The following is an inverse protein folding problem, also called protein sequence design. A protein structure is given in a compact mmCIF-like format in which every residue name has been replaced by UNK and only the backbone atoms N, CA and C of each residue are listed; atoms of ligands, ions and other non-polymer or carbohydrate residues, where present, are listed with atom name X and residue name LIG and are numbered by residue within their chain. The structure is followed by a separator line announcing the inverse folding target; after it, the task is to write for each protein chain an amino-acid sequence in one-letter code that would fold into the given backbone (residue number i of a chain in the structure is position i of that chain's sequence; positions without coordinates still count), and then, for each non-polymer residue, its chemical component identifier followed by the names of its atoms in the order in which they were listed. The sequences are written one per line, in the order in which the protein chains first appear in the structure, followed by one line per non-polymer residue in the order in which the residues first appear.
data_IF_183232753424
#
_entry.id   IF_183232753424
#
_cell.length_a   1.000
_cell.length_b   1.000
_cell.length_c   1.000
_cell.angle_alpha   90.00
_cell.angle_beta   90.00
_cell.angle_gamma   90.00
#
_symmetry.space_group_name_H-M   'P 1'
#
loop_
_entity.id
_entity.type
_entity.pdbx_description
1 polymer ?
#
# COMPACT_ATOMS: atom_id res chain seq x y z
N UNK A 1 -5.63 -18.96 5.02
CA UNK A 1 -4.92 -18.79 3.72
C UNK A 1 -4.08 -17.22 3.23
N UNK A 2 -3.26 -17.07 2.73
CA UNK A 2 -2.52 -15.93 2.83
C UNK A 2 -3.44 -15.21 1.87
N UNK A 3 -3.24 -13.49 2.33
CA UNK A 3 -4.23 -12.80 1.78
C UNK A 3 -3.07 -11.65 1.16
N UNK A 4 -3.85 -11.40 0.13
CA UNK A 4 -2.60 -10.00 -1.02
C UNK A 4 -3.53 -8.34 -0.24
N UNK A 5 -2.59 -7.77 -1.14
CA UNK A 5 -3.23 -6.26 -0.81
C UNK A 5 -2.39 -5.13 -1.14
N UNK A 6 -2.69 -4.15 -0.56
CA UNK A 6 -1.84 -2.97 -0.70
C UNK A 6 -1.46 -2.06 0.63
N UNK A 7 -0.61 -0.79 0.50
CA UNK A 7 -0.32 -0.39 1.62
C UNK A 7 -0.04 1.33 0.56
N UNK A 8 -0.67 2.26 0.69
CA UNK A 8 -0.56 3.35 0.21
C UNK A 8 -0.81 4.75 0.89
N UNK A 9 -0.18 5.85 -0.13
CA UNK A 9 -0.35 6.87 0.58
C UNK A 9 -1.05 7.58 -0.70
N UNK A 10 -1.95 8.59 0.05
CA UNK A 10 -2.59 10.06 -0.98
C UNK A 10 -1.96 11.25 -0.29
N UNK A 11 -0.93 12.30 -1.23
CA UNK A 11 -1.17 13.93 -0.75
C UNK A 11 -0.56 14.54 -1.82
N UNK A 12 -1.05 15.66 -1.87
CA UNK A 12 -1.12 16.27 -3.16
C UNK A 12 -1.62 16.39 -4.52
N UNK A 13 -2.47 15.07 -4.06
CA UNK A 13 -3.07 14.16 -5.44
C UNK A 13 -1.89 13.69 -6.35
N UNK A 14 -1.38 13.30 -5.44
CA UNK A 14 -0.11 11.76 -5.57
C UNK A 14 -0.84 10.98 -5.15
N UNK A 15 -0.52 9.47 -5.85
CA UNK A 15 -1.33 8.39 -5.07
C UNK A 15 -0.01 7.38 -5.46
N UNK A 16 0.48 6.98 -3.90
CA UNK A 16 1.22 5.86 -4.24
C UNK A 16 0.65 4.14 -3.32
N UNK A 17 0.48 3.34 -4.66
CA UNK A 17 -0.28 2.06 -3.97
C UNK A 17 1.24 1.29 -3.75
N UNK A 18 1.39 0.41 -2.91
CA UNK A 18 2.43 -0.99 -3.10
C UNK A 18 1.88 -2.15 -2.85
N UNK A 19 2.46 -2.90 -4.01
CA UNK A 19 1.67 -4.06 -3.91
C UNK A 19 2.18 -5.08 -2.35
N UNK A 20 1.21 -5.66 -2.02
CA UNK A 20 1.79 -6.63 -0.82
C UNK A 20 0.85 -8.26 -1.15
N UNK A 21 2.22 -9.02 -1.09
CA UNK A 21 2.05 -10.47 -1.78
C UNK A 21 1.34 -11.36 -0.27
N UNK A 22 1.91 -11.06 1.08
CA UNK A 22 1.00 -11.73 1.97
C UNK A 22 0.62 -11.14 3.28
N UNK A 23 0.07 -11.91 3.64
CA UNK A 23 -0.52 -11.49 5.28
C UNK A 23 -1.11 -9.82 5.18
N UNK A 24 -2.37 -9.62 4.01
CA UNK A 24 -2.66 -8.21 3.79
C UNK A 24 -4.36 -7.94 4.63
N UNK A 25 -4.05 -9.41 5.46
CA UNK A 25 -5.33 -9.11 6.68
C UNK A 25 -5.51 -7.75 7.86
N UNK A 26 -6.71 -7.78 7.84
CA UNK A 26 -6.56 -6.34 9.15
C UNK A 26 -5.55 -6.95 10.51
N UNK A 27 -5.16 -8.14 10.62
CA UNK A 27 -4.97 -8.45 12.21
C UNK A 27 -2.71 -8.64 12.03
N UNK A 28 -2.54 -8.07 10.61
CA UNK A 28 -1.75 -8.04 10.71
C UNK A 28 -1.08 -7.01 9.68
N UNK A 29 -0.98 -6.62 8.11
CA UNK A 29 -0.68 -5.26 7.51
C UNK A 29 -1.74 -4.19 7.94
N UNK A 30 -2.49 -4.29 8.21
CA UNK A 30 -3.52 -2.98 8.63
C UNK A 30 -3.64 -2.79 10.03
N UNK A 31 -3.31 -3.84 11.06
CA UNK A 31 -2.46 -3.69 12.32
C UNK A 31 -1.13 -2.98 12.33
N UNK A 32 -0.09 -3.29 11.97
CA UNK A 32 1.12 -2.61 11.46
C UNK A 32 0.72 -1.35 10.93
N UNK A 33 0.57 -1.23 10.05
CA UNK A 33 -0.47 0.23 9.09
C UNK A 33 -0.88 1.18 10.46
N UNK A 34 -2.03 0.77 10.94
CA UNK A 34 -2.49 1.39 11.92
C UNK A 34 -2.00 2.06 13.33
N UNK A 35 -0.79 1.23 13.99
CA UNK A 35 0.00 1.06 14.97
C UNK A 35 0.95 2.28 14.28
N UNK A 36 1.32 1.96 13.13
CA UNK A 36 2.53 3.24 12.87
C UNK A 36 1.47 4.71 12.67
N UNK A 37 0.52 4.68 11.94
CA UNK A 37 -0.02 5.88 12.09
C UNK A 37 -0.44 6.68 13.13
N UNK A 38 -0.73 5.81 14.73
CA UNK A 38 -0.96 5.95 15.90
C UNK A 38 0.53 7.07 16.36
N UNK A 39 1.36 6.66 16.13
CA UNK A 39 2.66 7.12 16.31
C UNK A 39 2.85 8.38 15.87
N UNK A 40 2.24 9.01 14.72
CA UNK A 40 2.66 9.77 14.20
C UNK A 40 2.26 11.43 14.59
N UNK A 41 2.73 11.94 14.70
CA UNK A 41 2.52 13.41 15.35
C UNK A 41 2.28 14.35 14.66
N UNK A 42 3.03 14.39 13.57
CA UNK A 42 2.75 15.49 12.48
C UNK A 42 2.70 15.00 11.23
N UNK A 43 1.64 15.25 10.91
CA UNK A 43 0.84 14.53 9.86
C UNK A 43 1.60 15.27 8.08
N UNK A 44 1.47 17.10 8.51
CA UNK A 44 2.01 17.70 7.18
C UNK A 44 3.78 17.11 7.10
N UNK A 45 4.19 17.07 7.91
CA UNK A 45 5.37 16.21 7.18
C UNK A 45 5.13 14.85 6.49
N UNK A 46 4.47 14.39 7.15
CA UNK A 46 4.36 12.90 6.30
C UNK A 46 3.44 12.96 4.58
N UNK A 47 2.67 14.03 4.45
CA UNK A 47 2.01 14.80 3.57
C UNK A 47 3.23 15.08 2.82
N UNK A 48 4.48 15.64 3.09
CA UNK A 48 5.37 16.51 2.31
C UNK A 48 6.26 15.50 1.85
N UNK A 49 6.61 14.55 2.64
CA UNK A 49 7.14 13.21 2.13
C UNK A 49 6.62 12.26 1.44
N UNK A 50 5.00 12.03 1.47
CA UNK A 50 4.28 11.37 0.36
C UNK A 50 4.28 12.00 -0.93
N UNK A 51 4.10 13.10 -0.50
CA UNK A 51 4.10 13.72 -2.40
C UNK A 51 5.23 13.75 -3.13
N UNK A 52 6.74 13.61 -2.21
CA UNK A 52 7.62 13.57 -2.95
C UNK A 52 8.77 11.99 -3.02
N UNK A 53 7.21 11.08 -3.32
CA UNK A 53 7.71 9.83 -3.20
C UNK A 53 8.00 9.60 -4.85
N UNK A 54 9.41 8.78 -5.25
CA UNK A 54 9.32 8.69 -6.38
C UNK A 54 9.14 7.34 -7.32
N UNK A 55 8.39 7.21 -8.04
CA UNK A 55 8.01 5.70 -8.67
C UNK A 55 8.91 5.52 -8.88
N UNK A 56 9.11 3.88 -9.09
CA UNK A 56 10.33 3.72 -9.79
C UNK A 56 9.82 3.06 -11.79
N UNK A 57 10.83 2.83 -11.62
CA UNK A 57 10.63 2.63 -13.42
C UNK A 57 11.01 1.00 -13.24
N UNK A 58 10.41 -0.03 -13.04
CA UNK A 58 10.37 -1.33 -12.85
C UNK A 58 10.85 -2.00 -14.60
N UNK A 59 11.50 -1.32 -15.52
CA UNK A 59 12.02 -1.28 -17.13
C UNK A 59 13.43 -1.03 -16.59
N UNK A 60 13.71 -0.40 -15.89
CA UNK A 60 14.62 0.33 -16.07
C UNK A 60 15.68 0.47 -14.65
N UNK A 61 17.03 -0.18 -14.97
CA UNK A 61 18.05 -0.43 -13.13
C UNK A 61 17.80 0.43 -13.01
N UNK A 62 18.45 0.58 -11.12
CA UNK A 62 18.53 1.64 -10.57
C UNK A 62 20.16 1.91 -10.39
N UNK A 63 20.15 3.22 -10.55
CA UNK A 63 21.47 3.76 -10.74
C UNK A 63 22.41 3.37 -9.62
N UNK A 64 23.41 3.87 -9.72
CA UNK A 64 24.55 3.70 -8.17
C UNK A 64 24.04 4.45 -7.37
N UNK A 65 23.78 5.62 -7.12
CA UNK A 65 23.77 6.60 -6.35
C UNK A 65 22.17 6.05 -5.84
N UNK A 66 21.30 5.28 -6.29
CA UNK A 66 19.52 4.95 -5.59
C UNK A 66 20.05 3.16 -5.07
N UNK A 67 21.16 2.60 -5.40
CA UNK A 67 21.75 1.49 -4.77
C UNK A 67 21.98 1.72 -3.47
N UNK A 68 23.48 2.98 -3.54
CA UNK A 68 23.62 3.18 -2.26
C UNK A 68 22.80 3.69 -1.08
N UNK A 69 22.05 4.42 -1.72
CA UNK A 69 20.94 4.85 -0.74
C UNK A 69 19.86 4.15 -0.40
N UNK A 70 19.49 3.30 -0.73
CA UNK A 70 18.59 2.51 -0.76
C UNK A 70 19.04 1.17 -0.21
N UNK A 71 20.49 0.47 0.31
CA UNK A 71 21.02 -0.58 0.56
C UNK A 71 20.92 -0.92 1.89
N UNK A 72 20.18 0.38 3.22
CA UNK A 72 19.74 -0.41 4.48
C UNK A 72 18.55 -1.27 3.94
N UNK A 73 17.70 -1.24 3.00
CA UNK A 73 16.12 -1.55 2.87
C UNK A 73 16.59 -3.15 2.03
N UNK A 74 17.86 -3.20 1.60
CA UNK A 74 17.87 -4.20 0.60
C UNK A 74 17.88 -5.47 1.23
N UNK A 75 17.43 -6.70 0.75
CA UNK A 75 17.69 -7.93 1.07
C UNK A 75 17.66 -8.63 0.05
N UNK A 76 18.91 -9.63 -0.04
CA UNK A 76 19.44 -9.93 -1.25
C UNK A 76 18.85 -11.86 -1.51
N UNK A 77 18.01 -11.94 -0.81
CA UNK A 77 17.30 -13.37 -0.27
C UNK A 77 16.10 -13.79 -1.37
N UNK A 78 15.25 -12.72 -1.43
CA UNK A 78 14.15 -12.68 -2.33
C UNK A 78 14.03 -11.97 -3.38
N UNK A 79 13.30 -12.14 -4.81
CA UNK A 79 13.65 -12.03 -5.83
C UNK A 79 14.06 -13.49 -6.82
N UNK A 80 14.29 -12.80 -8.30
CA UNK A 80 14.50 -13.65 -9.61
C UNK A 80 16.01 -13.18 -9.70
N UNK A 81 16.34 -13.13 -10.99
CA UNK A 81 17.69 -12.81 -11.94
C UNK A 81 17.73 -11.40 -11.34
N UNK A 82 19.29 -10.80 -11.40
CA UNK A 82 19.95 -9.99 -11.14
C UNK A 82 20.32 -8.79 -11.99
N UNK A 83 19.75 -9.18 -13.44
CA UNK A 83 19.78 -8.19 -14.44
C UNK A 83 18.30 -8.09 -14.96
N UNK A 84 17.36 -8.56 -14.23
CA UNK A 84 15.98 -8.09 -14.25
C UNK A 84 15.90 -6.46 -13.78
N UNK A 85 15.29 -5.47 -14.29
CA UNK A 85 15.40 -4.54 -13.75
C UNK A 85 13.98 -4.41 -12.47
N UNK A 86 13.39 -4.83 -12.57
CA UNK A 86 11.80 -4.86 -11.49
C UNK A 86 12.29 -5.82 -10.32
N UNK A 87 13.23 -7.04 -11.00
CA UNK A 87 13.64 -7.88 -9.64
C UNK A 87 14.60 -7.42 -8.87
N UNK A 88 15.21 -6.41 -9.46
CA UNK A 88 16.81 -5.61 -8.56
C UNK A 88 15.61 -4.27 -7.78
N UNK A 89 14.66 -3.71 -8.50
CA UNK A 89 14.38 -2.98 -7.60
C UNK A 89 13.44 -3.97 -6.50
N UNK A 90 12.89 -4.61 -6.55
CA UNK A 90 12.01 -5.54 -5.65
C UNK A 90 12.61 -6.42 -4.05
N UNK A 91 14.52 -6.12 -4.87
CA UNK A 91 15.40 -6.79 -3.99
C UNK A 91 15.85 -4.89 -2.29
N UNK A 92 16.32 -3.84 -3.85
CA UNK A 92 16.34 -2.96 -3.20
C UNK A 92 15.27 -2.43 -2.03
N UNK A 93 14.17 -2.28 -2.79
CA UNK A 93 12.87 -1.98 -1.31
C UNK A 93 12.06 -3.13 -0.65
N UNK A 94 12.98 -4.32 -0.16
CA UNK A 94 12.33 -5.34 -0.21
C UNK A 94 11.49 -5.00 1.03
N UNK A 95 12.41 -4.60 2.31
CA UNK A 95 12.18 -4.18 3.99
C UNK A 95 10.90 -2.95 3.76
N UNK A 96 10.69 -2.26 2.65
CA UNK A 96 10.07 -1.23 2.44
C UNK A 96 8.38 -1.73 2.73
N UNK A 97 8.50 -2.43 1.92
CA UNK A 97 6.86 -3.19 1.60
C UNK A 97 6.06 -3.27 2.42
N UNK A 98 4.97 -2.83 3.24
CA UNK A 98 3.92 -2.83 4.23
C UNK A 98 4.42 -2.15 5.17
N UNK A 99 5.69 -1.21 5.12
CA UNK A 99 6.34 -0.44 6.34
C UNK A 99 5.94 1.24 5.90
N UNK A 100 5.18 1.40 6.02
CA UNK A 100 4.61 2.65 6.03
C UNK A 100 5.86 3.90 6.52
N UNK A 101 6.76 3.73 7.69
CA UNK A 101 8.02 4.61 8.13
C UNK A 101 8.93 4.67 7.05
N UNK A 102 9.14 2.72 6.48
CA UNK A 102 10.35 2.67 5.88
C UNK A 102 9.95 3.18 4.37
N UNK A 103 8.39 3.26 4.07
CA UNK A 103 8.50 3.41 2.21
C UNK A 103 8.70 5.35 2.34
N UNK A 104 8.37 5.78 3.28
CA UNK A 104 8.15 7.34 3.23
C UNK A 104 9.95 7.54 3.46
N UNK A 105 11.15 7.21 4.36
CA UNK A 105 12.09 7.49 4.29
C UNK A 105 12.88 6.87 3.20
N UNK A 106 12.80 5.76 2.20
CA UNK A 106 13.25 5.84 1.55
C UNK A 106 12.94 6.13 0.10
N UNK A 107 12.07 7.27 0.41
CA UNK A 107 11.71 7.93 -0.62
C UNK A 107 11.67 7.69 -2.37
N UNK A 108 11.39 6.69 -2.28
CA UNK A 108 10.95 5.91 -3.75
C UNK A 108 10.53 4.42 -3.61
N UNK A 109 9.29 4.13 -3.69
CA UNK A 109 8.29 2.96 -4.11
C UNK A 109 7.68 2.62 -5.25
N UNK A 110 7.63 1.44 -4.96
CA UNK A 110 6.78 0.76 -6.49
C UNK A 110 5.47 1.60 -6.17
N UNK A 111 4.89 1.76 -7.93
CA UNK A 111 3.00 1.90 -7.77
C UNK A 111 2.71 1.08 -8.34
N UNK A 112 1.30 0.61 -7.69
CA UNK A 112 0.62 -0.43 -8.84
C UNK A 112 -0.83 0.17 -8.99
N UNK A 113 -1.12 0.94 -9.83
CA UNK A 113 -2.26 1.96 -9.39
C UNK A 113 -3.44 1.28 -10.23
N UNK A 114 -3.17 0.19 -10.69
CA UNK A 114 -3.94 -0.85 -11.22
C UNK A 114 -4.60 -1.96 -10.36
N UNK A 115 -4.10 -2.08 -9.30
CA UNK A 115 -4.00 -3.28 -8.11
C UNK A 115 -5.41 -2.89 -7.55
N UNK A 116 -5.32 -2.35 -6.79
CA UNK A 116 -7.19 -2.24 -6.02
C UNK A 116 -8.33 -2.43 -7.27
N UNK A 117 -8.03 -2.45 -8.53
CA UNK A 117 -9.08 -2.74 -10.07
C UNK A 117 -9.82 -3.66 -9.88
N UNK A 118 -8.47 -5.19 -9.66
CA UNK A 118 -9.24 -6.57 -9.59
C UNK A 118 -9.61 -7.32 -8.15
N UNK A 119 -10.37 -6.92 -7.31
CA UNK A 119 -10.67 -7.50 -5.95
C UNK A 119 -10.55 -8.58 -5.90
N UNK A 120 -10.99 -9.64 -6.63
CA UNK A 120 -10.27 -11.01 -6.69
C UNK A 120 -9.00 -11.35 -6.11
N UNK A 121 -7.81 -10.33 -6.51
CA UNK A 121 -6.52 -10.18 -6.36
C UNK A 121 -6.13 -9.99 -5.13
N UNK A 122 -6.85 -8.51 -4.73
CA UNK A 122 -6.78 -7.54 -3.74
C UNK A 122 -7.52 -7.91 -2.41
N UNK A 123 -7.95 -8.67 -1.66
CA UNK A 123 -8.42 -8.45 -0.86
C UNK A 123 -8.58 -7.79 0.07
N UNK A 124 -7.08 -7.08 0.86
CA UNK A 124 -7.64 -6.01 1.95
C UNK A 124 -6.54 -4.68 1.17
N UNK A 125 -7.15 -3.33 2.06
CA UNK A 125 -6.57 -2.08 1.05
C UNK A 125 -6.09 -1.27 2.10
N UNK A 126 -4.92 -0.24 2.82
CA UNK A 126 -4.89 0.34 3.92
C UNK A 126 -4.11 1.72 3.08
N UNK A 127 -4.99 2.67 3.21
CA UNK A 127 -4.85 4.15 1.99
C UNK A 127 -4.59 5.01 3.44
N UNK A 128 -3.40 6.24 3.35
CA UNK A 128 -3.35 6.89 4.36
C UNK A 128 -3.36 8.35 3.35
N UNK A 129 -4.55 9.04 3.68
CA UNK A 129 -4.92 9.96 2.58
C UNK A 129 -4.66 11.35 3.52
N UNK A 130 -3.28 11.67 3.19
CA UNK A 130 -3.53 12.78 4.00
C UNK A 130 -3.82 14.18 3.16
N UNK A 131 -4.66 13.85 2.15
CA UNK A 131 -5.11 14.98 1.42
C UNK A 131 -6.56 15.38 2.50
N UNK A 132 -7.01 14.37 2.70
CA UNK A 132 -8.82 14.41 3.48
C UNK A 132 -8.36 13.56 4.80
N UNK A 133 -7.26 13.66 5.17
CA UNK A 133 -6.74 13.46 6.55
C UNK A 133 -7.35 12.62 6.80
N UNK A 134 -7.24 11.06 6.05
CA UNK A 134 -8.09 10.03 7.06
C UNK A 134 -6.92 8.83 7.07
N UNK A 135 -7.54 7.43 7.43
CA UNK A 135 -7.11 6.35 7.41
C UNK A 135 -8.42 5.27 6.65
N UNK A 136 -8.10 5.04 5.76
CA UNK A 136 -8.98 4.08 4.86
C UNK A 136 -8.88 2.83 4.60
N UNK A 137 -9.37 2.19 5.08
CA UNK A 137 -9.57 0.50 4.86
C UNK A 137 -10.15 0.11 3.80
N UNK A 138 -9.87 -0.64 2.59
CA UNK A 138 -10.90 -1.45 1.85
C UNK A 138 -10.71 -2.79 1.60
N UNK A 139 -11.96 -3.22 1.24
CA UNK A 139 -12.25 -4.58 1.34
C UNK A 139 -12.23 -5.22 -0.71
N UNK A 140 -11.83 -6.55 -0.85
CA UNK A 140 -11.56 -7.15 -1.76
C UNK A 140 -13.03 -7.99 -2.09
N UNK A 141 -13.23 -8.99 -3.55
CA UNK A 141 -14.22 -9.87 -3.35
C UNK A 141 -15.64 -9.06 -3.83
N UNK A 142 -15.61 -7.63 -4.38
CA UNK A 142 -16.56 -6.99 -4.88
C UNK A 142 -16.96 -7.88 -6.13
N UNK A 143 -18.50 -7.67 -5.89
CA UNK A 143 -19.06 -9.04 -6.84
C UNK A 143 -20.12 -7.68 -7.34
N UNK A 144 -20.29 -6.75 -7.42
CA UNK A 144 -21.15 -5.46 -7.36
C UNK A 144 -20.50 -4.20 -7.17
N UNK A 145 -21.23 -2.94 -8.70
CA UNK A 145 -20.63 -1.93 -8.76
C UNK A 145 -20.84 -1.55 -7.79
N UNK A 146 -20.01 -0.05 -7.11
CA UNK A 146 -20.12 0.74 -6.31
C UNK A 146 -19.74 1.64 -6.74
N UNK A 147 -19.77 2.70 -5.44
CA UNK A 147 -19.15 4.04 -5.98
C UNK A 147 -17.76 4.21 -4.74
N UNK A 148 -17.17 4.76 -5.19
CA UNK A 148 -15.38 5.31 -4.35
C UNK A 148 -14.43 5.42 -5.02
N UNK A 149 -13.01 5.90 -4.79
CA UNK A 149 -11.91 6.08 -5.31
C UNK A 149 -11.20 5.38 -6.16
N UNK A 150 -11.69 4.11 -6.01
CA UNK A 150 -11.61 2.91 -7.01
C UNK A 150 -12.96 2.54 -8.06
N UNK A 151 -13.84 2.89 -8.22
CA UNK A 151 -14.66 2.26 -8.47
C UNK A 151 -14.90 2.50 -10.05
N UNK A 152 -13.89 3.16 -10.37
CA UNK A 152 -13.76 3.51 -12.12
C UNK A 152 -12.28 2.86 -12.47
N UNK A 153 -11.41 1.79 -12.15
CA UNK A 153 -10.44 1.51 -12.43
C UNK A 153 -11.22 0.41 -13.20
N UNK A 154 -10.19 0.21 -13.89
CA UNK A 154 -10.06 -1.32 -15.13
C UNK A 154 -10.49 -2.35 -14.37
N UNK A 155 -11.38 -3.77 -14.53
CA UNK A 155 -11.46 -4.65 -13.61
C UNK A 155 -11.31 -5.52 -15.09
N UNK A 156 -10.71 -6.53 -14.58
CA UNK A 156 -10.87 -7.74 -15.47
C UNK A 156 -12.26 -8.31 -15.52
N UNK A 157 -12.43 -8.44 -17.02
CA UNK A 157 -14.12 -8.23 -17.00
C UNK A 157 -14.28 -9.95 -17.13
N UNK A 158 -13.11 -11.03 -17.45
CA UNK A 158 -13.23 -12.36 -16.63
C UNK A 158 -13.25 -12.48 -15.53
N UNK A 159 -13.03 -11.91 -14.42
CA UNK A 159 -12.81 -12.23 -13.49
C UNK A 159 -14.44 -12.30 -12.77
N UNK A 160 -15.35 -11.67 -13.13
CA UNK A 160 -16.40 -11.49 -12.20
C UNK A 160 -16.37 -10.49 -11.40
N UNK A 161 -15.45 -9.79 -10.76
CA UNK A 161 -15.09 -8.73 -9.75
C UNK A 161 -14.88 -7.68 -10.45
N UNK A 162 -15.22 -6.55 -9.22
CA UNK A 162 -14.93 -4.67 -9.58
C UNK A 162 -13.71 -4.67 -8.43
N UNK A 163 -13.27 -3.23 -8.61
CA UNK A 163 -12.43 -2.85 -7.73
C UNK A 163 -12.89 -3.15 -6.16
N UNK A 164 -11.78 -2.65 -5.41
CA UNK A 164 -11.94 -2.77 -3.84
C UNK A 164 -13.56 -2.01 -3.41
N UNK A 165 -13.59 -2.25 -2.46
CA UNK A 165 -14.79 -1.01 -1.92
C UNK A 165 -14.08 -0.78 -0.63
N UNK A 166 -14.43 0.94 -0.25
CA UNK A 166 -14.05 1.48 0.96
C UNK A 166 -14.78 0.74 2.28
N UNK A 167 -14.50 -0.23 3.10
CA UNK A 167 -15.28 -0.69 4.29
C UNK A 167 -15.30 0.50 5.54
N UNK A 168 -14.58 1.20 5.73
CA UNK A 168 -14.55 1.78 6.64
C UNK A 168 -13.66 3.26 6.70
N UNK A 169 -13.23 3.91 7.03
CA UNK A 169 -12.48 4.85 7.55
C UNK A 169 -12.62 5.66 8.82
N UNK A 170 -11.51 6.20 9.46
CA UNK A 170 -11.06 6.83 10.39
C UNK A 170 -10.27 8.36 10.05
N UNK A 171 -10.56 9.36 10.90
CA UNK A 171 -10.03 10.43 11.06
C UNK A 171 -8.55 10.25 11.70
N UNK A 172 -7.48 10.73 10.66
CA UNK A 172 -5.75 10.70 11.43
C UNK A 172 -5.77 10.69 12.40
N UNK A 173 -6.73 11.76 13.11
CA UNK A 173 -7.08 12.59 14.33
C UNK A 173 -7.60 11.29 15.23
N UNK A 174 -8.41 10.82 15.12
CA UNK A 174 -9.41 10.13 16.06
C UNK A 174 -9.07 8.48 15.40
N UNK A 175 -8.41 7.80 15.00
CA UNK A 175 -7.78 6.83 14.71
C UNK A 175 -8.38 5.51 15.79
N UNK A 176 -9.21 4.30 15.60
CA UNK A 176 -9.70 3.33 16.65
C UNK A 176 -8.64 2.57 17.18
N UNK A 177 -9.10 1.65 18.42
CA UNK A 177 -8.17 0.98 19.06
C UNK A 177 -8.08 -0.03 18.51
N UNK A 178 -7.59 -1.29 18.90
CA UNK A 178 -7.00 -2.11 17.98
C UNK A 178 -8.04 -3.13 18.35
N UNK A 179 -8.67 -3.06 19.08
CA UNK A 179 -10.28 -4.03 19.69
C UNK A 179 -11.33 -3.75 18.72
N UNK A 180 -11.59 -2.20 18.24
CA UNK A 180 -12.57 -1.80 17.12
C UNK A 180 -12.10 -2.03 16.15
N UNK A 181 -10.71 -1.89 15.66
CA UNK A 181 -10.43 -2.10 14.13
C UNK A 181 -10.31 -3.79 13.99
N UNK A 182 -9.60 -4.71 14.65
CA UNK A 182 -9.83 -5.94 14.20
C UNK A 182 -10.90 -6.61 14.22
N UNK A 183 -12.30 -5.62 14.67
CA UNK A 183 -13.25 -6.49 14.67
C UNK A 183 -13.93 -6.07 13.05
N UNK A 184 -12.72 -5.79 11.77
CA UNK A 184 -12.89 -5.74 10.19
C UNK A 184 -12.70 -7.28 9.73
N UNK A 185 -11.93 -7.75 10.66
CA UNK A 185 -11.70 -9.15 9.80
C UNK A 185 -12.48 -10.09 9.98
N UNK A 186 -13.36 -10.51 11.29
CA UNK A 186 -14.20 -11.43 11.93
C UNK A 186 -15.76 -11.15 11.00
N UNK A 187 -15.59 -10.58 9.87
CA UNK A 187 -16.78 -10.74 9.37
C UNK A 187 -16.78 -11.96 8.32
N UNK A 188 -17.75 -12.97 8.45
CA UNK A 188 -18.01 -14.14 7.67
C UNK A 188 -18.26 -14.41 6.10
#
# INVERSE_FOLDING_TARGET
MSTRGFLGFVANQHETITYIHYDAYPSALGADALKWARTVTDWDTVREQASKLIHIDGETMPTEEQRAALAQYADSRPGGPKDEPGEEWYRLLYRTFGNPAATLAAGHAPHSPDWPGDSVWCEWGYLIDCDEKRFEVYQGFQTAPHKGRFSGRETNPRSGYQAVKLLTSWPLTSLPDDDEFLRLGDGD
#
